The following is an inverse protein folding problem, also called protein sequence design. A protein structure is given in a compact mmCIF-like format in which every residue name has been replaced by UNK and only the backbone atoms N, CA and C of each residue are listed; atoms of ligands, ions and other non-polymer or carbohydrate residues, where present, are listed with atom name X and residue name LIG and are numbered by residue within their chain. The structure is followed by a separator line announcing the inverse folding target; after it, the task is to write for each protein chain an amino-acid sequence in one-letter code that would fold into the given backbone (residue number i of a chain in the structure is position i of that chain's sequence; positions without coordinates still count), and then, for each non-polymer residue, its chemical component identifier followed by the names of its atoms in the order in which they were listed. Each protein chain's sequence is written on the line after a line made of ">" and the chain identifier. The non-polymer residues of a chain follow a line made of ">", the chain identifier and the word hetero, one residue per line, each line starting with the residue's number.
data_IF_157729171757
#
_entry.id   IF_157729171757
#
_cell.length_a   1.000
_cell.length_b   1.000
_cell.length_c   1.000
_cell.angle_alpha   90.00
_cell.angle_beta   90.00
_cell.angle_gamma   90.00
#
_symmetry.space_group_name_H-M   'P 1'
#
loop_
_entity.id
_entity.type
_entity.pdbx_description
1 polymer ?
#
# COMPACT_ATOMS: atom_id res chain seq x y z
N UNK A 1 23.04 -1.68 33.77
CA UNK A 1 23.03 -2.28 32.50
C UNK A 1 21.77 -2.43 31.97
N UNK A 2 20.91 -1.81 31.03
CA UNK A 2 19.85 -0.98 30.58
C UNK A 2 19.84 -2.76 29.52
N UNK A 3 19.13 -3.71 30.16
CA UNK A 3 19.48 -4.86 28.29
C UNK A 3 18.77 -3.80 26.92
N UNK A 4 19.23 -4.60 26.04
CA UNK A 4 18.85 -3.71 25.17
C UNK A 4 17.94 -4.98 24.07
N UNK A 5 16.20 -4.32 24.52
CA UNK A 5 14.89 -4.56 23.93
C UNK A 5 15.62 -5.38 22.74
N UNK A 6 15.59 -6.41 22.14
CA UNK A 6 15.19 -7.03 20.74
C UNK A 6 14.55 -6.83 20.10
N UNK A 7 14.26 -6.41 19.57
CA UNK A 7 13.18 -6.18 18.20
C UNK A 7 12.50 -7.57 17.13
N UNK A 8 11.89 -7.86 17.60
CA UNK A 8 10.88 -9.44 17.09
C UNK A 8 10.25 -8.27 16.18
N UNK A 9 10.52 -9.24 14.50
CA UNK A 9 9.44 -8.89 13.66
C UNK A 9 8.16 -9.47 14.07
N UNK A 10 7.18 -8.78 13.55
CA UNK A 10 5.77 -9.06 13.57
C UNK A 10 5.26 -10.32 13.45
N UNK A 11 6.10 -11.49 12.72
CA UNK A 11 5.76 -13.02 12.12
C UNK A 11 6.38 -13.73 13.16
N UNK A 12 7.46 -13.03 14.28
CA UNK A 12 8.43 -13.75 15.42
C UNK A 12 7.39 -13.78 16.29
N UNK A 13 6.44 -12.67 16.56
CA UNK A 13 5.20 -12.54 17.58
C UNK A 13 4.56 -13.71 17.96
N UNK A 14 5.30 -14.66 18.95
CA UNK A 14 3.52 -15.65 19.78
C UNK A 14 2.45 -14.90 20.24
N UNK A 15 1.35 -15.38 19.85
CA UNK A 15 0.21 -14.95 20.00
C UNK A 15 -0.68 -16.11 20.44
N UNK A 16 -1.37 -16.03 21.90
CA UNK A 16 -2.38 -16.91 21.56
C UNK A 16 -3.64 -16.40 22.26
N UNK A 17 -5.09 -16.87 21.89
CA UNK A 17 -6.12 -16.73 22.96
C UNK A 17 -6.47 -17.11 24.01
N UNK A 18 -6.65 -16.20 24.66
CA UNK A 18 -7.14 -16.72 26.45
C UNK A 18 -8.43 -15.93 26.75
N UNK A 19 -9.13 -16.46 27.99
CA UNK A 19 -9.76 -15.83 28.59
C UNK A 19 -9.62 -15.80 30.09
N UNK A 20 -8.59 -16.08 30.72
CA UNK A 20 -8.32 -16.52 32.03
C UNK A 20 -7.54 -15.19 32.58
N UNK A 21 -8.04 -14.46 33.82
CA UNK A 21 -7.44 -13.46 33.92
C UNK A 21 -5.44 -13.69 34.58
N UNK A 22 -5.40 -14.59 34.41
CA UNK A 22 -4.34 -14.90 34.92
C UNK A 22 -2.74 -14.88 33.77
N UNK A 23 -3.54 -15.59 32.54
CA UNK A 23 -2.88 -15.53 31.59
C UNK A 23 -2.50 -14.01 30.54
N UNK A 24 -3.72 -12.99 31.04
CA UNK A 24 -3.23 -11.84 30.73
C UNK A 24 -2.34 -10.40 31.01
N UNK A 25 -2.42 -10.64 32.20
CA UNK A 25 -1.87 -9.82 33.74
C UNK A 25 -0.24 -9.65 33.19
N UNK A 26 0.16 -8.52 32.36
CA UNK A 26 1.18 -8.44 32.42
C UNK A 26 1.74 -8.43 30.91
N UNK A 27 0.66 -9.12 30.02
CA UNK A 27 0.82 -9.16 28.46
C UNK A 27 0.64 -7.94 27.97
N UNK A 28 0.47 -7.96 26.48
CA UNK A 28 0.21 -7.33 25.60
C UNK A 28 -0.92 -7.83 24.56
N UNK A 29 -2.07 -7.07 24.53
CA UNK A 29 -2.83 -7.14 23.07
C UNK A 29 -2.19 -6.39 21.98
N UNK A 30 -2.00 -7.62 21.20
CA UNK A 30 -2.01 -6.94 19.83
C UNK A 30 -3.07 -6.31 18.83
N UNK A 31 -4.14 -6.90 19.31
CA UNK A 31 -5.25 -6.55 18.36
C UNK A 31 -6.11 -5.83 19.66
N UNK A 32 -7.09 -4.72 18.95
CA UNK A 32 -8.10 -4.18 19.87
C UNK A 32 -8.94 -5.54 19.70
N UNK A 33 -9.91 -5.50 21.46
CA UNK A 33 -10.72 -6.26 21.53
C UNK A 33 -12.14 -5.64 20.61
N UNK A 34 -13.38 -6.11 19.99
CA UNK A 34 -14.44 -5.51 19.05
C UNK A 34 -15.36 -6.31 19.62
N UNK A 35 -16.46 -5.97 19.71
CA UNK A 35 -17.55 -6.40 19.80
C UNK A 35 -18.38 -6.08 18.39
N UNK A 36 -18.85 -7.25 18.24
CA UNK A 36 -19.47 -7.58 16.68
C UNK A 36 -21.12 -7.91 17.14
N UNK A 37 -21.90 -6.97 16.04
CA UNK A 37 -23.69 -7.55 16.59
C UNK A 37 -24.10 -6.87 14.90
N UNK A 38 -25.18 -7.99 14.73
CA UNK A 38 -25.48 -7.90 13.26
C UNK A 38 -26.96 -6.90 13.71
N UNK A 39 -27.18 -5.91 12.66
CA UNK A 39 -28.38 -4.91 13.22
C UNK A 39 -29.27 -4.68 11.71
N UNK A 40 -30.01 -4.82 11.92
CA UNK A 40 -31.50 -5.38 10.61
C UNK A 40 -32.08 -4.01 10.35
N UNK A 41 -31.78 -3.26 9.27
CA UNK A 41 -32.28 -1.89 8.68
C UNK A 41 -33.79 -2.51 7.51
N UNK A 42 -34.66 -2.12 8.03
CA UNK A 42 -35.63 -2.11 7.66
C UNK A 42 -35.97 -0.99 6.12
N UNK A 43 -35.93 -1.55 5.06
CA UNK A 43 -36.39 -0.11 4.11
C UNK A 43 -38.06 -0.23 4.18
N UNK A 44 -37.75 1.34 4.14
CA UNK A 44 -39.75 1.51 4.63
C UNK A 44 -40.31 1.70 3.13
N UNK A 45 -39.40 1.95 2.32
CA UNK A 45 -40.58 1.82 0.86
C UNK A 45 -40.53 0.53 -0.27
N UNK A 46 -39.32 -0.72 -0.04
CA UNK A 46 -39.23 -1.45 -0.54
C UNK A 46 -40.03 -2.65 0.63
N UNK A 47 -39.93 -2.36 2.13
CA UNK A 47 -39.70 -3.46 3.15
C UNK A 47 -38.64 -4.61 3.17
N UNK A 48 -37.34 -3.92 2.62
CA UNK A 48 -36.50 -5.25 2.07
C UNK A 48 -35.57 -5.19 3.55
N UNK A 49 -35.36 -6.10 4.13
CA UNK A 49 -34.44 -6.28 5.52
C UNK A 49 -33.18 -6.76 5.01
N UNK A 50 -32.34 -5.42 5.60
CA UNK A 50 -30.89 -5.73 5.37
C UNK A 50 -30.27 -5.65 6.32
N UNK A 51 -29.21 -6.88 6.69
CA UNK A 51 -28.61 -7.15 7.97
C UNK A 51 -26.81 -6.53 7.97
N UNK A 52 -26.96 -5.48 8.67
CA UNK A 52 -25.33 -5.13 8.67
C UNK A 52 -24.86 -5.00 10.04
N UNK A 53 -23.84 -5.76 9.52
CA UNK A 53 -22.66 -6.18 10.67
C UNK A 53 -22.08 -4.42 11.34
N UNK A 54 -21.73 -4.67 12.65
CA UNK A 54 -21.83 -3.43 12.91
C UNK A 54 -20.58 -3.77 14.18
N UNK A 55 -19.61 -3.03 14.34
CA UNK A 55 -18.33 -3.30 15.07
C UNK A 55 -17.92 -2.01 16.29
N UNK A 56 -17.61 -2.42 17.65
CA UNK A 56 -17.46 -1.30 18.28
C UNK A 56 -16.36 -1.78 18.99
N UNK A 57 -15.21 -0.95 19.36
CA UNK A 57 -14.30 -1.54 20.03
C UNK A 57 -14.41 -1.50 21.59
N UNK A 58 -14.66 -2.31 22.34
CA UNK A 58 -14.89 -2.34 23.74
C UNK A 58 -13.56 -2.13 24.66
N UNK A 59 -12.58 -2.67 24.21
CA UNK A 59 -10.60 -2.38 24.79
C UNK A 59 -9.41 -2.27 23.44
N UNK A 60 -8.98 -1.30 24.10
CA UNK A 60 -8.21 -0.94 23.11
C UNK A 60 -6.95 -1.77 23.09
N UNK A 61 -6.17 -1.90 22.07
CA UNK A 61 -4.77 -2.78 22.26
C UNK A 61 -3.91 -2.10 23.33
N UNK A 62 -2.76 -2.91 23.15
CA UNK A 62 -1.62 -2.24 24.47
C UNK A 62 -1.55 -3.32 25.34
N UNK A 63 -0.86 -2.78 26.30
CA UNK A 63 -0.45 -3.30 27.25
C UNK A 63 -1.40 -3.42 28.26
N UNK A 64 -1.38 -4.96 29.32
CA UNK A 64 -2.59 -5.13 30.22
C UNK A 64 -2.54 -5.22 31.49
N UNK A 65 -2.37 -4.24 32.28
CA UNK A 65 -2.32 -3.04 33.45
C UNK A 65 -3.87 -4.16 34.05
N UNK A 66 -3.88 -3.75 35.16
CA UNK A 66 -4.79 -4.26 36.04
C UNK A 66 -6.01 -3.68 35.84
N UNK A 67 -5.96 -2.10 35.62
CA UNK A 67 -7.11 -1.35 35.19
C UNK A 67 -7.90 -2.39 33.55
N UNK A 68 -7.12 -2.21 33.11
CA UNK A 68 -7.08 -2.68 31.54
C UNK A 68 -7.92 -4.25 31.48
N UNK A 69 -7.54 -5.16 32.74
CA UNK A 69 -7.41 -6.66 33.14
C UNK A 69 -9.14 -6.46 33.61
N UNK A 70 -9.78 -5.37 34.20
CA UNK A 70 -10.68 -5.25 34.58
C UNK A 70 -11.79 -4.72 33.74
N UNK A 71 -11.44 -4.32 32.48
CA UNK A 71 -12.18 -3.91 31.48
C UNK A 71 -12.28 -4.71 30.46
N UNK A 72 -11.35 -5.24 30.04
CA UNK A 72 -11.29 -6.84 29.41
C UNK A 72 -12.46 -8.12 30.07
N UNK A 73 -12.31 -8.32 31.38
CA UNK A 73 -13.34 -8.86 32.28
C UNK A 73 -14.81 -8.73 32.35
N UNK A 74 -14.93 -7.59 32.43
CA UNK A 74 -16.19 -6.47 32.08
C UNK A 74 -16.97 -6.89 31.06
N UNK A 75 -16.02 -6.67 29.31
CA UNK A 75 -16.36 -7.04 28.37
C UNK A 75 -16.57 -8.67 28.68
N UNK A 76 -16.18 -9.64 29.00
CA UNK A 76 -16.47 -10.77 28.40
C UNK A 76 -17.54 -11.53 29.34
N UNK A 77 -17.49 -10.61 30.85
CA UNK A 77 -18.51 -11.17 31.61
C UNK A 77 -19.95 -10.69 30.89
N UNK A 78 -20.04 -8.98 29.88
CA UNK A 78 -21.23 -8.41 29.35
C UNK A 78 -21.41 -9.37 28.27
N UNK A 79 -20.69 -10.67 27.85
CA UNK A 79 -20.89 -11.26 26.32
C UNK A 79 -20.44 -10.02 25.37
N UNK A 80 -19.89 -9.37 25.31
CA UNK A 80 -19.85 -8.39 24.53
C UNK A 80 -18.46 -9.40 23.46
N UNK A 81 -17.41 -10.18 24.65
CA UNK A 81 -16.51 -10.59 23.72
C UNK A 81 -15.96 -12.11 24.28
N UNK A 82 -15.27 -13.32 23.89
CA UNK A 82 -15.30 -14.44 24.29
C UNK A 82 -14.14 -14.22 25.18
N UNK A 83 -12.68 -13.89 24.55
CA UNK A 83 -11.53 -13.94 24.89
C UNK A 83 -11.10 -12.95 23.93
N UNK A 84 -9.67 -12.70 24.32
CA UNK A 84 -8.47 -12.16 24.06
C UNK A 84 -7.24 -12.77 23.20
N UNK A 85 -6.85 -11.71 22.14
CA UNK A 85 -5.12 -12.11 21.79
C UNK A 85 -4.19 -11.79 22.71
N UNK A 86 -3.18 -12.33 23.06
CA UNK A 86 -2.48 -11.96 24.03
C UNK A 86 -1.11 -12.41 23.59
N UNK A 87 0.29 -11.63 23.89
CA UNK A 87 1.37 -11.73 23.33
C UNK A 87 2.32 -11.01 24.71
N UNK A 88 3.37 -12.32 25.02
CA UNK A 88 4.54 -11.55 25.80
C UNK A 88 5.30 -10.98 25.61
N UNK A 89 5.64 -10.55 24.14
CA UNK A 89 6.31 -9.25 23.62
C UNK A 89 5.40 -8.34 23.16
N UNK A 90 6.20 -7.01 23.71
CA UNK A 90 5.39 -5.53 23.24
C UNK A 90 4.92 -5.13 21.49
N UNK A 91 4.21 -5.50 21.47
CA UNK A 91 3.23 -5.72 20.03
C UNK A 91 2.68 -4.06 19.79
N UNK A 92 3.01 -3.13 20.38
CA UNK A 92 1.94 -1.23 20.46
C UNK A 92 2.56 -1.35 19.20
N UNK A 93 3.79 -1.39 18.90
CA UNK A 93 4.38 -0.98 17.84
C UNK A 93 4.55 -1.46 16.62
N UNK A 94 4.38 -2.91 16.67
CA UNK A 94 4.28 -4.32 15.32
C UNK A 94 3.04 -3.60 14.87
N UNK A 95 1.98 -3.49 15.32
CA UNK A 95 0.90 -3.15 14.52
C UNK A 95 0.74 -1.72 13.87
N UNK A 96 1.39 -0.88 13.74
CA UNK A 96 1.41 0.80 12.97
C UNK A 96 2.01 0.11 12.18
N UNK A 97 3.06 -1.04 11.52
CA UNK A 97 4.10 -1.05 10.60
C UNK A 97 3.96 -2.13 10.05
N UNK A 98 2.90 -2.52 9.15
CA UNK A 98 3.09 -2.82 8.31
C UNK A 98 2.15 -2.69 7.19
N UNK A 99 2.74 -1.78 6.73
CA UNK A 99 1.54 -0.84 6.10
C UNK A 99 1.17 -2.12 4.91
N UNK A 100 -0.17 -2.55 4.91
CA UNK A 100 -0.78 -3.50 3.40
C UNK A 100 -0.92 -3.01 2.45
N UNK A 101 -0.04 -2.06 2.19
CA UNK A 101 0.30 -0.70 0.55
C UNK A 101 1.47 -0.39 0.81
N UNK A 102 1.57 -0.46 -0.86
CA UNK A 102 2.73 -0.40 -0.84
C UNK A 102 2.86 1.35 -1.51
N UNK A 103 3.54 2.29 -1.32
CA UNK A 103 3.90 3.41 -1.40
C UNK A 103 4.71 3.82 -2.80
N UNK A 104 4.73 4.61 -3.71
CA UNK A 104 5.55 4.86 -4.64
C UNK A 104 6.73 6.04 -4.07
N UNK A 105 7.68 5.97 -4.48
CA UNK A 105 8.99 6.68 -3.86
C UNK A 105 9.82 7.29 -4.64
N UNK A 106 9.93 8.44 -4.94
CA UNK A 106 11.45 9.14 -5.65
C UNK A 106 12.61 9.14 -4.92
N UNK A 107 13.44 8.56 -5.33
CA UNK A 107 14.48 8.01 -4.64
C UNK A 107 16.03 9.49 -5.14
N UNK A 108 16.27 10.21 -5.03
CA UNK A 108 17.10 11.07 -5.31
C UNK A 108 19.00 10.14 -4.91
N UNK A 109 19.73 9.99 -6.01
CA UNK A 109 20.85 9.50 -5.50
C UNK A 109 22.34 10.22 -6.36
N UNK A 110 22.71 10.98 -5.58
CA UNK A 110 23.83 11.76 -6.45
C UNK A 110 25.13 11.06 -6.89
N UNK A 111 25.12 10.72 -8.09
CA UNK A 111 26.63 9.63 -8.20
C UNK A 111 27.69 10.91 -8.81
N UNK A 112 28.58 10.48 -7.94
CA UNK A 112 30.26 11.36 -8.54
C UNK A 112 30.89 10.60 -9.56
N UNK A 113 30.66 11.54 -11.18
CA UNK A 113 31.49 10.76 -12.17
C UNK A 113 32.44 11.53 -12.52
N UNK A 114 34.10 11.52 -12.97
CA UNK A 114 34.61 12.13 -13.71
C UNK A 114 34.33 13.79 -12.65
N UNK A 115 34.25 13.88 -11.53
CA UNK A 115 34.34 15.44 -10.99
C UNK A 115 33.15 16.44 -11.31
N UNK A 116 32.33 15.57 -11.68
CA UNK A 116 30.78 16.00 -11.94
C UNK A 116 29.74 15.34 -10.84
N UNK A 117 29.34 15.72 -10.00
CA UNK A 117 27.65 15.68 -9.83
C UNK A 117 26.45 15.17 -10.55
N UNK A 118 26.21 14.22 -10.91
CA UNK A 118 25.04 13.92 -11.57
C UNK A 118 23.91 13.13 -10.68
N UNK A 119 23.10 14.03 -10.47
CA UNK A 119 21.42 13.36 -9.76
C UNK A 119 20.99 12.32 -10.52
N UNK A 120 20.31 11.18 -9.96
CA UNK A 120 20.08 10.22 -10.47
C UNK A 120 18.36 10.12 -9.44
N UNK A 121 17.22 10.19 -10.00
CA UNK A 121 15.98 9.87 -9.71
C UNK A 121 15.38 8.86 -10.02
N UNK A 122 15.35 7.78 -8.99
CA UNK A 122 15.00 6.12 -8.73
C UNK A 122 13.17 6.24 -8.48
N UNK A 123 12.11 5.89 -9.30
CA UNK A 123 10.72 5.59 -8.91
C UNK A 123 10.85 4.55 -8.56
N UNK A 124 10.69 4.20 -7.17
CA UNK A 124 10.77 3.22 -6.00
C UNK A 124 9.46 2.50 -5.50
N UNK A 125 8.89 1.48 -5.49
CA UNK A 125 7.69 0.83 -4.69
C UNK A 125 8.22 0.32 -3.54
N UNK A 126 8.14 0.39 -2.80
CA UNK A 126 8.01 0.21 -1.28
C UNK A 126 7.04 0.82 -0.18
N UNK A 127 7.22 0.11 1.03
CA UNK A 127 6.69 -0.12 2.46
C UNK A 127 6.73 1.35 3.13
N UNK A 128 8.00 1.21 3.11
CA UNK A 128 9.01 2.36 4.34
C UNK A 128 10.19 2.96 3.00
N UNK A 129 10.27 4.46 3.60
CA UNK A 129 11.20 5.74 3.35
C UNK A 129 12.57 4.56 3.08
N UNK A 130 13.06 3.76 4.25
CA UNK A 130 14.06 3.45 4.42
C UNK A 130 14.42 2.31 3.82
N UNK A 131 13.25 0.99 3.38
CA UNK A 131 14.09 -0.04 2.20
C UNK A 131 13.67 0.99 0.70
N UNK A 132 12.71 1.95 0.31
CA UNK A 132 12.63 2.80 -0.95
C UNK A 132 14.14 3.16 -0.98
N UNK A 133 14.79 3.73 -0.11
CA UNK A 133 15.94 3.73 -0.06
C UNK A 133 17.19 2.75 -0.52
N UNK A 134 17.20 1.82 0.31
CA UNK A 134 17.41 0.76 -0.01
C UNK A 134 17.60 0.13 -1.23
N UNK A 135 16.40 -0.15 -1.67
CA UNK A 135 15.85 -0.68 -3.17
C UNK A 135 16.11 -0.09 -4.29
N UNK A 136 16.61 1.36 -4.17
CA UNK A 136 17.13 2.34 -5.23
C UNK A 136 18.94 2.20 -5.18
N UNK A 137 19.47 2.05 -3.73
CA UNK A 137 20.72 1.62 -3.69
C UNK A 137 21.52 0.53 -4.44
N UNK A 138 20.80 -1.00 -4.10
CA UNK A 138 20.95 -2.11 -4.40
C UNK A 138 20.90 -1.97 -6.04
N UNK A 139 19.43 -1.62 -6.71
CA UNK A 139 19.28 -1.72 -8.03
C UNK A 139 20.50 -0.68 -9.21
N UNK A 140 21.10 0.34 -8.40
CA UNK A 140 21.68 1.29 -8.73
C UNK A 140 23.00 0.61 -8.82
N UNK A 141 23.15 -0.11 -7.55
CA UNK A 141 24.71 -1.28 -7.83
C UNK A 141 24.59 -1.93 -8.81
N UNK A 142 23.71 -3.02 -8.84
CA UNK A 142 23.38 -4.04 -9.71
C UNK A 142 23.51 -3.94 -11.23
N UNK A 143 22.45 -2.58 -11.60
CA UNK A 143 22.58 -2.45 -12.96
C UNK A 143 22.90 -0.96 -13.52
N UNK A 144 23.17 0.00 -12.72
CA UNK A 144 23.63 1.10 -13.21
C UNK A 144 25.67 1.08 -12.98
N UNK A 145 25.62 0.21 -12.54
CA UNK A 145 26.96 -0.19 -12.29
C UNK A 145 27.47 1.32 -10.81
N UNK A 146 26.92 1.70 -10.15
CA UNK A 146 27.16 2.73 -9.06
C UNK A 146 28.30 1.79 -8.01
N UNK A 147 29.44 2.51 -8.03
CA UNK A 147 30.75 2.02 -7.19
C UNK A 147 30.56 2.74 -5.92
N UNK A 148 30.74 1.90 -4.88
CA UNK A 148 30.89 2.47 -3.27
C UNK A 148 29.81 2.81 -2.45
N UNK A 149 29.95 3.91 -1.64
CA UNK A 149 28.39 4.32 -0.62
C UNK A 149 27.73 5.28 -1.16
N UNK A 150 26.46 4.41 -1.52
CA UNK A 150 25.61 5.22 -2.33
C UNK A 150 24.60 5.87 -0.97
N UNK A 151 24.22 6.99 -0.85
CA UNK A 151 23.49 7.82 -0.07
C UNK A 151 22.58 8.26 -0.56
N UNK A 152 21.14 8.58 -0.44
CA UNK A 152 20.24 8.97 -0.82
C UNK A 152 20.57 10.36 -0.22
N UNK A 153 19.84 11.60 -1.14
CA UNK A 153 20.24 12.68 -1.22
C UNK A 153 18.25 13.50 -0.62
N UNK A 154 17.80 12.74 -1.18
CA UNK A 154 16.33 13.18 -1.19
C UNK A 154 14.81 12.22 -1.07
N UNK A 155 14.20 11.85 -0.71
CA UNK A 155 13.20 11.24 -0.86
C UNK A 155 11.85 11.52 -0.58
N UNK A 156 11.34 11.32 -1.68
CA UNK A 156 9.44 12.48 -1.84
C UNK A 156 8.75 11.10 -2.39
N UNK A 157 7.58 11.33 -1.63
CA UNK A 157 6.30 10.36 -1.98
C UNK A 157 5.58 10.16 -3.14
N UNK A 158 5.70 9.47 -4.41
CA UNK A 158 4.95 9.91 -5.60
C UNK A 158 3.30 9.34 -5.41
N UNK A 159 2.30 10.38 -5.48
CA UNK A 159 0.75 10.44 -5.21
C UNK A 159 0.61 10.41 -7.27
N UNK A 160 0.93 8.88 -7.31
CA UNK A 160 0.67 8.01 -9.10
C UNK A 160 0.97 6.86 -9.19
N UNK A 161 0.14 5.80 -9.62
CA UNK A 161 0.64 4.12 -9.88
C UNK A 161 1.38 4.74 -10.99
N UNK A 162 2.49 3.50 -11.03
CA UNK A 162 3.54 3.33 -11.85
C UNK A 162 3.45 2.54 -12.43
N UNK A 163 2.74 2.58 -13.57
CA UNK A 163 2.71 1.17 -15.06
C UNK A 163 4.04 1.00 -15.27
N UNK A 164 4.27 -1.03 -15.48
CA UNK A 164 5.23 -1.08 -15.54
C UNK A 164 5.84 -1.37 -16.99
N UNK A 165 6.91 -0.87 -17.68
CA UNK A 165 7.08 -1.02 -18.82
C UNK A 165 6.52 -2.29 -19.81
N UNK A 166 7.23 -3.16 -18.57
CA UNK A 166 6.69 -4.59 -19.66
C UNK A 166 5.31 -5.31 -19.01
N UNK A 167 4.48 -4.47 -18.83
CA UNK A 167 2.76 -4.69 -18.79
C UNK A 167 2.40 -5.40 -19.68
N UNK A 168 1.47 -6.70 -19.23
CA UNK A 168 0.71 -6.90 -20.67
C UNK A 168 -0.41 -6.41 -21.64
N UNK A 169 -0.69 -5.34 -20.74
CA UNK A 169 -0.89 -3.41 -21.68
C UNK A 169 -0.17 -3.21 -22.80
N UNK A 170 0.66 -3.35 -22.96
CA UNK A 170 1.67 -2.66 -24.23
C UNK A 170 1.88 -4.12 -25.29
N UNK A 171 0.93 -3.80 -26.25
CA UNK A 171 1.42 -5.11 -27.88
C UNK A 171 2.26 -5.19 -27.96
N UNK A 172 3.26 -6.91 -27.95
CA UNK A 172 4.11 -6.63 -28.10
C UNK A 172 5.04 -6.03 -29.44
N UNK A 173 3.79 -5.72 -30.11
CA UNK A 173 4.76 -4.80 -31.42
C UNK A 173 4.90 -3.78 -31.09
N UNK A 174 4.47 -3.13 -29.88
CA UNK A 174 5.27 -1.79 -29.73
C UNK A 174 6.21 -2.13 -28.82
N UNK A 175 6.39 -2.89 -28.32
CA UNK A 175 7.77 -3.56 -26.99
C UNK A 175 9.20 -3.31 -28.23
N UNK A 176 9.55 -2.03 -28.42
CA UNK A 176 10.81 -1.73 -29.34
C UNK A 176 12.16 -2.08 -28.42
N UNK A 177 13.30 -2.77 -29.21
CA UNK A 177 14.38 -3.20 -28.49
C UNK A 177 14.88 -2.03 -27.15
N UNK A 178 15.48 -1.93 -26.21
CA UNK A 178 16.03 -0.97 -25.54
C UNK A 178 16.90 0.08 -25.97
N UNK A 179 16.95 0.09 -26.79
CA UNK A 179 18.04 1.18 -28.00
C UNK A 179 17.22 2.30 -27.39
N UNK A 180 15.63 3.01 -27.77
CA UNK A 180 15.12 4.06 -27.91
C UNK A 180 14.84 4.45 -26.23
N UNK A 181 15.76 5.70 -26.39
CA UNK A 181 15.10 6.53 -25.16
C UNK A 181 13.62 6.50 -24.64
N UNK A 182 13.66 6.31 -23.76
CA UNK A 182 11.78 6.11 -22.97
C UNK A 182 12.53 7.25 -21.91
N UNK A 183 11.33 8.24 -22.30
CA UNK A 183 10.90 9.52 -21.45
C UNK A 183 9.90 9.26 -20.50
N UNK A 184 9.95 9.62 -19.32
CA UNK A 184 8.55 9.04 -18.45
C UNK A 184 7.78 10.18 -18.38
N UNK A 185 6.04 9.76 -18.18
CA UNK A 185 5.17 10.75 -18.32
C UNK A 185 4.61 10.91 -17.38
N UNK A 186 4.09 11.89 -16.45
CA UNK A 186 2.85 11.61 -15.47
C UNK A 186 1.60 12.09 -16.39
N UNK A 187 1.02 11.35 -16.09
CA UNK A 187 -0.40 11.39 -16.93
C UNK A 187 -1.83 11.55 -15.75
N UNK A 188 -2.42 12.69 -15.93
CA UNK A 188 -3.80 12.80 -15.22
C UNK A 188 -4.70 12.32 -15.46
N UNK A 189 -5.42 11.26 -15.35
CA UNK A 189 -7.01 10.67 -15.46
C UNK A 189 -8.24 11.47 -14.17
N UNK A 190 -9.33 11.66 -15.07
CA UNK A 190 -9.89 12.06 -14.67
C UNK A 190 -11.32 11.51 -14.43
N UNK A 191 -11.72 10.74 -13.12
CA UNK A 191 -12.98 9.88 -13.21
C UNK A 191 -14.34 10.68 -12.34
N UNK A 192 -15.24 10.69 -13.34
CA UNK A 192 -16.30 11.49 -12.96
C UNK A 192 -17.65 10.61 -12.88
N UNK A 193 -18.72 10.37 -11.91
CA UNK A 193 -18.98 9.26 -11.44
C UNK A 193 -20.31 10.16 -10.59
N UNK A 194 -21.88 9.56 -10.87
CA UNK A 194 -23.21 9.77 -10.11
C UNK A 194 -22.89 9.16 -8.68
N UNK A 195 -23.07 10.00 -7.70
CA UNK A 195 -23.29 9.01 -6.58
C UNK A 195 -24.92 8.74 -6.12
N UNK A 196 -26.08 9.25 -6.56
CA UNK A 196 -27.42 8.63 -6.50
C UNK A 196 -27.81 10.79 -6.15
N UNK A 197 -26.76 11.67 -5.68
CA UNK A 197 -27.31 13.03 -4.97
C UNK A 197 -26.62 13.92 -5.88
N UNK A 198 -25.53 13.83 -6.62
CA UNK A 198 -24.27 14.26 -7.36
C UNK A 198 -23.28 14.23 -8.06
N UNK A 199 -22.95 14.76 -8.77
CA UNK A 199 -21.06 14.25 -9.71
C UNK A 199 -20.38 14.58 -9.05
N UNK A 200 -19.72 13.56 -8.80
CA UNK A 200 -18.00 13.45 -7.48
C UNK A 200 -17.24 13.27 -8.83
N UNK A 201 -15.90 13.59 -8.74
CA UNK A 201 -14.87 13.62 -9.13
C UNK A 201 -13.58 13.46 -8.43
N UNK A 202 -12.50 12.62 -9.50
CA UNK A 202 -11.45 12.01 -8.34
C UNK A 202 -10.45 11.87 -9.44
N UNK A 203 -9.56 12.69 -9.31
CA UNK A 203 -7.77 12.55 -10.37
C UNK A 203 -7.24 11.64 -10.13
N UNK A 204 -7.08 10.42 -11.15
CA UNK A 204 -5.90 9.56 -10.58
C UNK A 204 -4.54 9.82 -11.63
N UNK A 205 -3.70 9.25 -11.21
CA UNK A 205 -2.26 9.82 -11.62
C UNK A 205 -1.44 8.39 -12.19
N UNK A 206 -1.10 8.23 -12.94
CA UNK A 206 -0.34 7.63 -14.06
C UNK A 206 1.17 7.86 -14.20
N UNK A 207 2.16 7.60 -13.79
CA UNK A 207 3.55 7.59 -14.35
C UNK A 207 3.48 6.48 -15.46
N UNK A 208 4.73 6.77 -16.77
CA UNK A 208 4.50 5.45 -18.05
C UNK A 208 5.49 5.89 -18.49
N UNK A 209 6.32 5.07 -19.22
CA UNK A 209 7.00 5.32 -20.13
C UNK A 209 6.76 5.47 -21.50
N UNK A 210 6.86 6.29 -22.35
CA UNK A 210 6.57 6.59 -23.56
C UNK A 210 7.64 7.57 -24.48
N UNK A 211 7.55 7.82 -25.74
CA UNK A 211 8.29 8.69 -26.45
C UNK A 211 8.05 9.97 -26.74
N UNK A 212 6.74 10.07 -26.43
CA UNK A 212 6.31 11.78 -26.43
C UNK A 212 5.12 11.44 -25.44
N UNK A 213 4.12 12.72 -25.48
CA UNK A 213 2.79 12.97 -24.62
C UNK A 213 1.84 12.14 -25.33
N UNK A 214 2.01 12.16 -26.19
CA UNK A 214 0.67 11.92 -27.80
C UNK A 214 0.79 10.21 -27.13
N UNK A 215 2.07 9.54 -27.55
CA UNK A 215 2.30 8.41 -26.78
C UNK A 215 1.58 7.61 -25.71
N UNK A 216 2.07 8.23 -24.43
CA UNK A 216 1.62 9.06 -23.52
C UNK A 216 0.25 8.41 -22.90
N UNK A 217 -0.40 9.27 -23.78
CA UNK A 217 -2.06 9.31 -23.25
C UNK A 217 -2.34 8.02 -24.07
N UNK A 218 -2.47 7.40 -25.63
CA UNK A 218 -2.69 6.26 -25.70
C UNK A 218 -2.12 4.83 -25.06
N UNK A 219 -0.98 4.72 -24.66
CA UNK A 219 -1.00 4.26 -23.46
C UNK A 219 -1.50 3.91 -22.17
N UNK A 220 -1.95 4.92 -21.43
CA UNK A 220 -2.83 5.09 -20.62
C UNK A 220 -4.49 5.22 -20.94
N UNK A 221 -4.94 5.16 -22.37
CA UNK A 221 -6.19 5.10 -22.81
C UNK A 221 -6.50 3.24 -22.97
N UNK A 222 -5.33 2.79 -23.63
CA UNK A 222 -5.35 1.60 -23.41
C UNK A 222 -5.35 0.96 -22.51
N UNK A 223 -4.72 1.08 -20.91
CA UNK A 223 -4.50 0.29 -19.75
C UNK A 223 -5.47 0.63 -19.08
N UNK A 224 -6.39 1.85 -19.24
CA UNK A 224 -7.90 1.69 -18.92
C UNK A 224 -9.00 1.00 -19.75
N UNK A 225 -8.92 0.79 -20.86
CA UNK A 225 -9.87 -0.53 -21.52
C UNK A 225 -9.74 -1.65 -21.25
N UNK A 226 -8.47 -2.14 -20.66
CA UNK A 226 -8.25 -3.47 -20.00
C UNK A 226 -8.58 -4.05 -18.49
N UNK A 227 -8.68 -2.79 -17.82
CA UNK A 227 -8.82 -2.71 -16.37
C UNK A 227 -10.55 -1.96 -16.39
N UNK A 228 -11.32 -1.68 -17.18
CA UNK A 228 -12.41 -2.07 -18.19
C UNK A 228 -12.77 -3.71 -18.07
N UNK A 229 -12.08 -4.19 -19.28
CA UNK A 229 -12.53 -5.55 -19.29
C UNK A 229 -11.87 -6.74 -18.15
N UNK A 230 -11.03 -6.31 -17.62
CA UNK A 230 -10.89 -7.20 -16.49
C UNK A 230 -12.11 -7.32 -15.12
N UNK A 231 -12.39 -6.04 -15.00
CA UNK A 231 -13.53 -5.98 -13.70
C UNK A 231 -14.99 -6.85 -14.69
N UNK A 232 -15.31 -6.76 -15.55
CA UNK A 232 -16.02 -6.67 -16.10
C UNK A 232 -15.95 -8.85 -16.59
N UNK A 233 -14.87 -9.05 -16.32
CA UNK A 233 -15.12 -10.38 -16.20
C UNK A 233 -14.93 -10.71 -14.85
N UNK A 234 -14.55 -10.09 -13.88
CA UNK A 234 -14.80 -10.02 -12.23
C UNK A 234 -16.25 -9.79 -11.91
N UNK A 235 -17.29 -10.07 -12.71
CA UNK A 235 -18.71 -9.25 -12.51
C UNK A 235 -18.80 -8.12 -11.93
N UNK A 236 -17.89 -6.99 -11.93
CA UNK A 236 -17.77 -5.70 -11.54
C UNK A 236 -18.60 -4.79 -12.50
N UNK A 237 -19.31 -4.59 -12.85
CA UNK A 237 -20.07 -3.64 -13.94
C UNK A 237 -19.68 -2.30 -13.38
N UNK A 238 -19.18 -1.21 -14.47
CA UNK A 238 -19.05 0.00 -13.79
C UNK A 238 -20.40 0.35 -14.32
N UNK A 239 -20.43 1.37 -13.56
CA UNK A 239 -21.66 2.54 -13.38
C UNK A 239 -21.42 3.09 -14.82
N UNK A 240 -22.95 3.18 -16.06
CA UNK A 240 -22.75 3.70 -17.06
C UNK A 240 -22.62 5.14 -17.63
N UNK A 241 -22.62 5.63 -15.81
CA UNK A 241 -22.95 7.04 -15.52
C UNK A 241 -21.40 7.84 -15.60
N UNK A 242 -20.51 6.32 -14.96
CA UNK A 242 -18.83 6.04 -14.91
C UNK A 242 -17.84 7.19 -16.21
N UNK A 243 -17.16 8.29 -16.48
CA UNK A 243 -16.47 8.93 -17.30
C UNK A 243 -15.45 8.13 -16.87
N UNK A 244 -14.42 7.97 -17.60
CA UNK A 244 -12.78 8.48 -17.19
C UNK A 244 -12.12 9.14 -18.76
N UNK A 245 -11.25 10.48 -18.18
CA UNK A 245 -11.28 11.01 -19.14
C UNK A 245 -9.45 11.87 -19.22
N UNK A 246 -8.96 11.47 -19.83
CA UNK A 246 -7.28 11.86 -19.61
C UNK A 246 -7.13 13.52 -19.82
N UNK A 247 -6.55 14.14 -18.58
CA UNK A 247 -6.75 15.31 -18.44
C UNK A 247 -5.42 16.27 -19.09
N UNK A 248 -4.27 15.82 -18.57
CA UNK A 248 -3.14 16.21 -18.86
C UNK A 248 -2.15 15.37 -18.82
N UNK A 249 -1.01 15.13 -19.66
CA UNK A 249 0.37 14.73 -19.62
C UNK A 249 1.17 15.36 -19.55
N UNK A 250 2.61 15.02 -18.60
CA UNK A 250 3.89 16.06 -18.72
C UNK A 250 5.17 15.15 -18.53
N UNK A 251 6.11 15.75 -18.90
CA UNK A 251 7.19 14.62 -18.84
C UNK A 251 7.05 14.87 -16.89
N UNK A 252 7.80 14.04 -16.60
CA UNK A 252 8.13 13.19 -15.20
C UNK A 252 9.25 13.01 -15.09
N UNK A 253 10.71 13.90 -14.01
CA UNK A 253 11.89 14.16 -14.04
C UNK A 253 12.31 12.61 -13.04
N UNK A 254 12.21 11.32 -13.98
CA UNK A 254 12.90 10.09 -13.45
C UNK A 254 13.68 9.57 -14.25
N UNK A 255 15.23 9.26 -13.95
CA UNK A 255 15.42 8.58 -14.56
C UNK A 255 15.24 7.12 -14.88
N UNK A 256 14.65 6.39 -13.80
CA UNK A 256 14.82 5.04 -13.95
C UNK A 256 13.40 4.68 -13.01
N UNK A 257 12.58 3.66 -13.27
CA UNK A 257 11.57 3.20 -12.53
C UNK A 257 11.88 1.66 -12.38
N UNK A 258 12.25 1.10 -10.95
CA UNK A 258 12.68 -0.30 -10.62
C UNK A 258 11.87 -1.34 -10.93
N UNK A 259 12.08 -1.71 -11.56
CA UNK A 259 11.13 -3.17 -11.98
C UNK A 259 10.31 -2.83 -10.67
N UNK A 260 8.80 -3.58 -10.44
CA UNK A 260 8.10 -4.22 -9.67
C UNK A 260 8.86 -5.47 -9.19
N UNK A 261 8.98 -6.59 -9.82
CA UNK A 261 9.58 -7.79 -9.15
C UNK A 261 11.04 -7.68 -8.50
N UNK A 262 11.91 -6.73 -9.14
CA UNK A 262 12.72 -6.18 -8.41
C UNK A 262 13.01 -5.70 -6.26
N UNK A 263 11.48 -4.78 -6.62
CA UNK A 263 11.41 -4.24 -5.58
C UNK A 263 10.27 -5.51 -4.27
N UNK A 264 9.94 -6.34 -4.84
CA UNK A 264 9.21 -7.65 -4.49
C UNK A 264 10.03 -8.78 -3.42
N UNK A 265 11.37 -8.29 -4.56
CA UNK A 265 12.41 -9.49 -3.60
C UNK A 265 12.29 -8.43 -1.79
N UNK A 266 12.63 -7.28 -1.84
CA UNK A 266 12.59 -6.69 -0.55
C UNK A 266 11.58 -6.87 0.47
N UNK A 267 10.29 -7.31 -0.04
CA UNK A 267 9.06 -7.19 0.23
C UNK A 267 8.81 -8.92 1.23
N UNK A 268 8.97 -8.65 2.49
CA UNK A 268 8.90 -9.68 2.97
C UNK A 268 7.24 -10.34 2.79
N UNK A 269 6.62 -11.45 2.00
CA UNK A 269 5.02 -11.82 2.32
C UNK A 269 4.85 -12.23 3.76
N UNK A 270 3.56 -11.88 3.59
CA UNK A 270 3.57 -12.39 5.13
C UNK A 270 2.68 -13.61 4.83
N UNK A 271 3.75 -14.32 5.55
CA UNK A 271 3.43 -15.94 5.69
C UNK A 271 2.37 -16.35 6.04
N UNK A 272 1.38 -16.77 5.26
CA UNK A 272 -0.02 -17.07 5.44
C UNK A 272 -0.01 -18.30 6.48
N UNK A 273 -0.44 -17.81 7.58
CA UNK A 273 -0.99 -18.74 9.32
C UNK A 273 -2.16 -18.88 8.53
#
# INVERSE_FOLDING_TARGET
>A
MTEKKEWKRPQDVVTFRTSDPKEMLGKYMPKHAVKTWTEDFRDEDTGEVVSIERNQIVVERGYISQEKLAEIQFAIQAGDISDVEVSEDDVQDMTLYTPKYQSNFMVEIPIYDMGKITKNHFAVRAQTIPQAIQIAAEFGQMYRGFDGFIRATRVVTIDANIVPDDHACIPEVDRKPADERKDYFKVQVRTEWFDGEKMKKSDTHYIIAAKDVGQAKERIALLLDIMKAEREKDGVEDDPNTTRTIRKAMPFDVDCIVPKEFSDMFHEEPTKI
#
